data_IF_284936966602
#
_entry.id   IF_284936966602
#
_cell.length_a   1.000
_cell.length_b   1.000
_cell.length_c   1.000
_cell.angle_alpha   90.00
_cell.angle_beta   90.00
_cell.angle_gamma   90.00
#
_symmetry.space_group_name_H-M   'P 1'
#
loop_
_entity.id
_entity.type
_entity.pdbx_description
1 polymer ?
#
# COMPACT_ATOMS: atom_id res chain seq x y z
N UNK A 1 -3.51 -16.61 20.70
CA UNK A 1 -2.38 -17.47 19.72
C UNK A 1 -1.17 -16.76 19.33
N UNK A 2 -0.02 -17.01 19.16
CA UNK A 2 0.84 -16.39 18.76
C UNK A 2 0.58 -16.88 17.51
N UNK A 3 0.67 -15.97 16.57
CA UNK A 3 0.42 -15.64 14.99
C UNK A 3 1.61 -16.17 14.10
N UNK A 4 1.41 -17.36 13.54
CA UNK A 4 2.93 -17.74 12.49
C UNK A 4 3.05 -16.57 11.42
N UNK A 5 3.23 -15.52 11.49
CA UNK A 5 3.69 -14.22 11.03
C UNK A 5 5.57 -14.47 10.22
N UNK A 6 4.88 -14.02 8.69
CA UNK A 6 6.20 -14.59 8.33
C UNK A 6 6.83 -15.69 8.20
N UNK A 7 6.00 -16.78 8.72
CA UNK A 7 6.98 -18.44 8.55
C UNK A 7 6.38 -18.74 7.43
N UNK A 8 7.59 -19.54 6.59
CA UNK A 8 7.52 -19.97 5.27
C UNK A 8 6.35 -21.39 5.56
N UNK A 9 5.14 -20.90 4.04
CA UNK A 9 4.16 -21.64 3.57
C UNK A 9 4.30 -23.12 2.60
N UNK A 10 3.67 -23.85 3.19
CA UNK A 10 3.77 -25.23 2.48
C UNK A 10 2.31 -24.85 1.34
N UNK A 11 3.30 -24.72 -0.05
CA UNK A 11 2.56 -24.52 -1.26
C UNK A 11 2.22 -25.31 -1.88
N UNK A 12 0.65 -25.39 -2.49
CA UNK A 12 0.08 -26.42 -3.61
C UNK A 12 0.77 -26.14 -5.12
N UNK A 13 0.65 -27.10 -5.68
CA UNK A 13 1.57 -27.06 -6.70
C UNK A 13 0.99 -25.74 -7.75
N UNK A 14 -0.12 -25.19 -7.81
CA UNK A 14 -0.83 -24.32 -8.70
C UNK A 14 -0.30 -22.91 -7.77
N UNK A 15 0.04 -22.95 -6.74
CA UNK A 15 0.61 -21.55 -6.11
C UNK A 15 1.94 -21.98 -6.28
N UNK A 16 2.87 -22.81 -5.76
CA UNK A 16 4.13 -22.91 -6.58
C UNK A 16 4.40 -22.45 -8.07
N UNK A 17 3.82 -23.02 -8.86
CA UNK A 17 3.91 -22.27 -10.52
C UNK A 17 3.59 -20.67 -10.55
N UNK A 18 2.39 -20.35 -9.68
CA UNK A 18 2.36 -18.65 -9.41
C UNK A 18 3.10 -17.37 -8.87
N UNK A 19 4.52 -18.47 -7.91
CA UNK A 19 5.02 -17.47 -7.46
C UNK A 19 6.23 -17.70 -8.61
N UNK A 20 6.11 -18.19 -9.61
CA UNK A 20 7.08 -17.92 -10.82
C UNK A 20 6.60 -16.72 -11.37
N UNK A 21 5.97 -16.01 -11.66
CA UNK A 21 5.21 -14.93 -12.14
C UNK A 21 6.13 -13.83 -12.24
N UNK A 22 6.46 -12.89 -12.48
CA UNK A 22 7.26 -11.68 -12.65
C UNK A 22 6.31 -10.68 -13.40
N UNK A 23 5.77 -9.63 -12.31
CA UNK A 23 4.55 -8.50 -13.04
C UNK A 23 5.62 -7.87 -13.65
N UNK A 24 5.33 -7.14 -14.65
CA UNK A 24 5.87 -6.38 -15.36
C UNK A 24 5.61 -4.79 -14.72
N UNK A 25 7.10 -3.66 -14.77
CA UNK A 25 6.86 -2.81 -14.03
C UNK A 25 6.76 -1.89 -14.95
N UNK A 26 6.50 -0.69 -14.79
CA UNK A 26 6.32 0.69 -15.51
C UNK A 26 7.83 1.31 -16.38
N UNK A 27 8.05 1.24 -17.18
CA UNK A 27 9.34 2.13 -17.64
C UNK A 27 10.14 2.84 -17.03
N UNK A 28 9.14 3.83 -16.25
CA UNK A 28 10.29 4.91 -15.21
C UNK A 28 10.77 4.23 -13.81
N UNK A 29 10.21 3.20 -13.59
CA UNK A 29 10.69 1.89 -12.60
C UNK A 29 11.72 1.10 -13.22
N UNK A 30 12.00 0.97 -14.12
CA UNK A 30 12.98 -0.29 -14.25
C UNK A 30 14.42 0.31 -14.28
N UNK A 31 15.25 -0.19 -13.51
CA UNK A 31 16.44 0.05 -12.62
C UNK A 31 16.66 0.90 -11.28
N UNK A 32 17.84 1.69 -11.26
CA UNK A 32 18.03 2.40 -9.89
C UNK A 32 17.74 3.52 -10.00
N UNK A 33 17.90 4.16 -11.05
CA UNK A 33 18.07 5.64 -11.33
C UNK A 33 16.74 6.07 -11.63
N UNK A 34 16.44 7.09 -10.12
CA UNK A 34 15.23 7.41 -10.27
C UNK A 34 14.85 9.04 -10.91
N UNK A 35 14.11 9.12 -11.78
CA UNK A 35 13.76 10.74 -12.45
C UNK A 35 12.50 11.22 -12.17
N UNK A 36 12.22 12.38 -11.61
CA UNK A 36 10.95 12.96 -11.00
C UNK A 36 10.89 14.22 -11.16
N UNK A 37 9.54 14.88 -11.98
CA UNK A 37 9.31 16.01 -11.82
C UNK A 37 8.11 16.56 -11.25
N UNK A 38 7.82 17.58 -10.94
CA UNK A 38 7.03 18.45 -10.02
C UNK A 38 6.28 19.05 -10.88
N UNK A 39 5.13 18.50 -10.48
CA UNK A 39 4.26 19.52 -11.43
C UNK A 39 3.36 20.41 -10.27
N UNK A 40 1.97 20.76 -10.88
CA UNK A 40 1.03 21.36 -10.11
C UNK A 40 0.68 21.44 -8.53
N UNK A 41 0.50 22.25 -7.78
CA UNK A 41 -0.31 21.64 -6.17
C UNK A 41 -1.14 20.96 -6.54
N UNK A 42 -1.03 19.46 -5.59
CA UNK A 42 -1.94 19.00 -5.21
C UNK A 42 -3.07 19.76 -4.23
N UNK A 43 -4.21 20.35 -4.78
CA UNK A 43 -5.24 21.03 -4.29
C UNK A 43 -6.78 20.03 -3.77
N UNK A 44 -7.54 20.30 -3.12
CA UNK A 44 -8.86 19.42 -2.50
C UNK A 44 -9.28 19.41 -4.11
N UNK A 45 -10.27 18.33 -4.06
CA UNK A 45 -11.22 17.89 -5.73
C UNK A 45 -12.37 18.75 -5.20
N UNK A 46 -12.80 18.47 -3.98
CA UNK A 46 -14.10 19.81 -4.20
C UNK A 46 -13.29 21.45 -3.64
N UNK A 47 -13.58 22.06 -4.33
CA UNK A 47 -13.37 23.64 -4.01
C UNK A 47 -14.18 24.07 -2.89
N UNK A 48 -15.01 23.76 -2.52
CA UNK A 48 -16.15 24.34 -1.21
C UNK A 48 -15.45 23.72 -0.19
N UNK A 49 -15.06 22.82 -0.01
CA UNK A 49 -14.02 21.86 0.88
C UNK A 49 -12.55 22.56 1.40
N UNK A 50 -12.15 23.04 0.14
CA UNK A 50 -10.35 23.72 0.60
C UNK A 50 -9.90 24.50 1.23
N UNK A 51 -10.80 25.51 1.89
CA UNK A 51 -10.69 26.04 3.21
C UNK A 51 -10.44 25.52 4.35
N UNK A 52 -11.18 24.61 4.79
CA UNK A 52 -11.23 23.81 5.58
C UNK A 52 -10.29 22.31 5.75
N UNK A 53 -9.71 21.78 4.42
CA UNK A 53 -8.93 21.28 4.46
C UNK A 53 -7.11 21.78 4.57
N UNK A 54 -7.54 22.92 4.06
CA UNK A 54 -6.13 23.49 3.83
C UNK A 54 -5.84 23.90 5.31
N UNK A 55 -6.94 24.55 6.34
CA UNK A 55 -6.39 24.71 7.77
C UNK A 55 -6.60 23.17 8.66
N UNK A 56 -7.19 22.39 8.32
CA UNK A 56 -6.54 20.57 8.88
C UNK A 56 -5.54 20.04 8.38
N UNK A 57 -4.99 20.64 7.31
CA UNK A 57 -3.25 20.36 6.99
C UNK A 57 -2.67 21.51 6.60
N UNK A 58 -2.12 22.42 7.21
CA UNK A 58 -1.17 23.80 6.51
C UNK A 58 0.25 22.77 6.79
N UNK A 59 0.63 22.13 7.12
CA UNK A 59 1.99 21.44 6.28
C UNK A 59 1.98 20.35 4.74
N UNK A 60 0.79 19.78 5.28
CA UNK A 60 0.93 18.71 3.57
C UNK A 60 -0.18 19.27 2.41
N UNK A 61 -0.99 19.92 2.96
CA UNK A 61 -1.83 20.91 1.80
C UNK A 61 -0.96 21.38 0.96
N UNK A 62 -1.30 21.62 -0.74
CA UNK A 62 -0.29 22.03 -1.28
C UNK A 62 0.75 21.11 -2.43
N UNK A 63 0.64 20.41 -1.42
CA UNK A 63 2.12 19.40 -2.22
C UNK A 63 2.50 19.38 -3.48
N UNK A 64 3.40 19.57 -4.66
CA UNK A 64 3.43 19.29 -5.64
C UNK A 64 2.71 18.01 -6.30
N UNK A 65 1.95 17.50 -7.23
CA UNK A 65 2.33 16.29 -8.10
C UNK A 65 3.30 15.47 -8.77
N UNK A 66 4.51 14.41 -8.01
CA UNK A 66 5.00 14.24 -8.52
C UNK A 66 5.28 12.94 -10.20
N UNK A 67 5.63 13.24 -11.10
CA UNK A 67 5.69 12.71 -12.40
C UNK A 67 7.33 11.52 -12.47
N UNK A 68 7.15 10.19 -12.32
CA UNK A 68 7.96 9.57 -12.99
C UNK A 68 8.45 9.26 -14.09
N UNK A 69 9.63 9.77 -14.39
CA UNK A 69 9.83 10.00 -16.04
C UNK A 69 10.92 8.38 -16.23
N UNK A 70 10.40 8.22 -17.55
CA UNK A 70 11.29 6.96 -17.97
C UNK A 70 13.03 7.59 -18.43
N UNK A 71 13.77 6.19 -18.29
CA UNK A 71 15.12 6.79 -17.98
C UNK A 71 15.52 7.67 -19.46
N UNK A 72 15.05 7.41 -20.85
CA UNK A 72 15.02 8.51 -21.91
C UNK A 72 14.52 9.31 -21.84
N UNK A 73 13.40 9.84 -21.19
CA UNK A 73 13.02 11.23 -21.05
C UNK A 73 14.15 12.55 -20.59
N UNK A 74 13.70 13.56 -21.32
CA UNK A 74 14.68 14.78 -21.45
C UNK A 74 13.79 15.56 -21.21
N UNK A 75 14.23 15.97 -19.87
CA UNK A 75 12.60 17.54 -19.18
C UNK A 75 14.10 18.19 -18.32
N UNK A 76 13.99 19.00 -18.28
CA UNK A 76 15.03 20.03 -17.95
C UNK A 76 15.19 20.51 -16.84
N UNK A 77 13.86 20.20 -16.07
CA UNK A 77 13.55 20.67 -14.51
C UNK A 77 13.43 19.27 -13.90
N UNK A 78 13.75 18.16 -14.59
CA UNK A 78 13.31 17.19 -13.70
C UNK A 78 14.78 16.93 -12.86
N UNK A 79 14.59 16.24 -11.44
CA UNK A 79 15.52 15.77 -10.45
C UNK A 79 15.79 13.93 -11.16
N UNK A 80 16.67 13.93 -10.82
CA UNK A 80 17.59 12.70 -11.01
C UNK A 80 18.14 12.49 -9.69
N UNK A 81 17.78 11.33 -9.35
CA UNK A 81 18.23 10.70 -8.23
C UNK A 81 19.28 9.04 -8.29
N UNK A 82 20.42 9.19 -8.56
CA UNK A 82 21.06 7.83 -9.11
C UNK A 82 21.75 7.21 -7.08
N UNK A 83 22.14 8.21 -5.82
CA UNK A 83 22.70 7.93 -5.11
C UNK A 83 21.57 7.31 -4.12
N UNK A 84 21.72 6.11 -3.79
CA UNK A 84 20.70 5.76 -2.59
C UNK A 84 21.43 5.49 -1.51
N UNK A 85 21.41 6.30 -0.46
CA UNK A 85 21.75 6.27 0.79
C UNK A 85 20.60 4.50 2.02
N UNK A 86 21.10 3.98 2.79
CA UNK A 86 20.13 3.06 3.07
C UNK A 86 18.90 3.36 4.34
N UNK A 87 18.13 3.13 3.56
CA UNK A 87 16.33 3.49 4.47
C UNK A 87 16.21 2.01 5.04
N UNK A 88 15.59 2.86 6.50
CA UNK A 88 14.56 1.92 7.41
C UNK A 88 13.20 1.96 6.71
N UNK A 89 12.51 1.11 6.50
CA UNK A 89 10.96 1.33 5.83
C UNK A 89 10.08 0.41 6.81
N UNK A 90 8.96 0.92 7.41
CA UNK A 90 7.91 0.36 8.05
C UNK A 90 6.57 0.15 7.09
N UNK A 91 6.50 -0.78 7.06
CA UNK A 91 5.30 -1.30 6.27
C UNK A 91 4.12 -1.59 7.15
N UNK A 92 2.69 -1.52 6.95
CA UNK A 92 1.70 -2.03 8.29
C UNK A 92 0.32 -2.37 7.00
N UNK A 93 -0.37 -3.47 7.17
CA UNK A 93 -1.44 -3.24 6.76
C UNK A 93 -2.67 -3.22 7.79
N UNK A 94 -3.22 -2.37 6.75
CA UNK A 94 -4.67 -1.70 7.49
C UNK A 94 -6.27 -2.03 7.29
N UNK A 95 -7.24 -1.77 7.68
CA UNK A 95 -8.50 -1.90 7.65
C UNK A 95 -8.64 -3.40 6.93
N UNK A 96 -9.68 -3.75 5.83
CA UNK A 96 -10.04 -5.24 5.44
C UNK A 96 -8.70 -6.13 4.31
N UNK A 97 -8.69 -6.68 4.30
CA UNK A 97 -7.54 -7.47 3.18
C UNK A 97 -8.32 -7.60 1.78
N UNK A 98 -7.03 -7.18 0.80
CA UNK A 98 -7.70 -7.24 -0.60
C UNK A 98 -6.41 -8.22 -1.32
N UNK A 99 -6.80 -8.76 -2.79
CA UNK A 99 -5.63 -9.07 -3.11
C UNK A 99 -4.89 -8.16 -3.24
N UNK A 100 -3.39 -8.70 -3.64
CA UNK A 100 -2.57 -7.99 -4.20
C UNK A 100 -1.44 -7.58 -3.18
N UNK A 101 -2.06 -7.32 -1.64
CA UNK A 101 -1.44 -6.79 -0.46
C UNK A 101 0.42 -7.31 -0.40
N UNK A 102 0.07 -8.88 -0.35
CA UNK A 102 1.32 -9.04 -0.59
C UNK A 102 2.39 -9.29 -1.24
N UNK A 103 2.22 -8.27 -2.91
CA UNK A 103 2.94 -7.65 -3.97
C UNK A 103 3.01 -6.18 -3.86
N UNK A 104 2.97 -5.76 -3.13
CA UNK A 104 3.03 -4.41 -2.30
C UNK A 104 4.43 -4.28 -1.73
N UNK A 105 4.72 -5.29 -0.50
CA UNK A 105 5.37 -5.65 0.20
C UNK A 105 6.26 -6.49 -0.61
N UNK A 106 6.30 -7.20 -1.71
CA UNK A 106 7.69 -7.76 -2.12
C UNK A 106 7.92 -6.41 -3.40
N UNK A 107 7.21 -5.68 -4.06
CA UNK A 107 7.97 -4.51 -4.87
C UNK A 107 8.67 -3.49 -4.23
N UNK A 108 7.67 -2.66 -2.74
CA UNK A 108 8.96 -2.43 -1.84
C UNK A 108 9.91 -2.76 -1.73
N UNK A 109 10.01 -4.24 -0.70
CA UNK A 109 11.19 -5.04 -0.73
C UNK A 109 12.31 -5.15 -1.94
N UNK A 110 11.90 -5.55 -2.93
CA UNK A 110 12.67 -5.47 -4.37
C UNK A 110 13.42 -4.46 -4.63
N UNK A 111 12.59 -3.27 -4.81
CA UNK A 111 12.52 -1.60 -4.42
C UNK A 111 14.15 -1.32 -3.80
N UNK A 112 13.88 -1.39 -2.50
CA UNK A 112 15.08 -0.51 -1.40
C UNK A 112 15.71 -1.53 -1.88
N UNK A 113 15.98 -2.74 -1.74
CA UNK A 113 17.14 -3.46 -1.86
C UNK A 113 18.25 -3.55 -2.79
N UNK A 114 17.46 -3.01 -4.13
CA UNK A 114 18.14 -2.67 -5.56
C UNK A 114 18.40 -1.15 -5.38
N UNK A 115 18.15 -0.33 -4.52
CA UNK A 115 18.55 1.03 -4.68
C UNK A 115 19.60 0.78 -3.40
N UNK A 116 19.37 0.19 -2.68
CA UNK A 116 20.62 0.04 -1.23
C UNK A 116 20.79 -1.51 -0.23
N UNK A 117 21.55 -2.80 -0.51
CA UNK A 117 21.80 -3.86 -0.20
C UNK A 117 21.38 -3.39 1.41
N UNK A 118 21.77 -2.54 2.00
CA UNK A 118 21.63 -2.46 3.19
C UNK A 118 20.22 -1.98 4.07
N UNK A 119 19.48 -1.25 3.12
CA UNK A 119 18.44 -0.67 3.37
C UNK A 119 17.23 -2.10 4.17
N UNK A 120 16.79 -1.49 4.96
CA UNK A 120 15.95 -2.66 5.71
C UNK A 120 14.08 -2.37 5.17
N UNK A 121 13.34 -3.42 4.87
CA UNK A 121 12.31 -3.46 5.20
C UNK A 121 11.61 -3.98 6.53
N UNK A 122 11.02 -3.55 7.72
CA UNK A 122 9.68 -4.00 8.63
C UNK A 122 8.48 -3.84 8.48
N UNK A 123 7.84 -5.03 8.80
CA UNK A 123 6.66 -5.17 8.66
C UNK A 123 6.18 -5.39 10.49
N UNK A 124 4.81 -4.35 10.35
CA UNK A 124 4.46 -4.21 11.73
C UNK A 124 3.56 -5.20 11.56
N UNK A 125 3.10 -6.19 13.00
CA UNK A 125 2.47 -7.43 13.15
C UNK A 125 1.23 -7.25 13.86
N UNK A 126 -0.14 -7.11 13.35
CA UNK A 126 -1.60 -7.42 13.30
C UNK A 126 -1.88 -5.80 13.23
N UNK A 127 -1.49 -4.83 11.80
CA UNK A 127 -1.63 -3.77 12.16
C UNK A 127 -1.66 -2.65 12.46
N UNK A 128 -2.23 -1.74 12.95
CA UNK A 128 -2.12 -0.43 13.45
C UNK A 128 -1.69 -1.23 15.52
N UNK A 129 -2.00 -2.14 15.61
CA UNK A 129 -2.03 -2.71 17.21
C UNK A 129 -0.53 -2.91 17.73
N UNK A 130 -0.25 -3.53 16.21
CA UNK A 130 1.46 -3.58 15.79
C UNK A 130 1.82 -2.95 16.28
N UNK A 131 1.75 -1.29 15.41
CA UNK A 131 2.75 -0.43 14.91
C UNK A 131 3.01 0.34 16.27
N UNK A 132 1.54 0.28 17.04
CA UNK A 132 1.63 0.97 18.28
C UNK A 132 2.75 0.27 19.59
N UNK A 133 2.55 -1.17 19.22
CA UNK A 133 3.27 -2.14 20.18
C UNK A 133 4.72 -2.36 20.05
N UNK A 134 5.02 -1.63 18.94
CA UNK A 134 6.01 -2.28 18.34
C UNK A 134 6.69 -3.88 17.95
N UNK A 135 5.49 -4.68 17.82
CA UNK A 135 5.34 -5.54 17.17
C UNK A 135 5.76 -5.54 15.80
N UNK A 136 7.43 -6.61 15.38
CA UNK A 136 7.65 -6.32 14.10
C UNK A 136 8.42 -7.28 13.93
N UNK A 137 8.63 -7.64 12.72
CA UNK A 137 9.35 -8.75 11.67
C UNK A 137 9.91 -8.11 10.56
N UNK A 138 11.24 -8.19 10.44
CA UNK A 138 12.21 -7.88 9.56
C UNK A 138 11.72 -8.85 8.25
N UNK A 139 11.37 -8.24 7.31
CA UNK A 139 10.76 -8.83 5.80
C UNK A 139 12.11 -9.07 5.44
N UNK A 140 12.43 -10.28 4.85
CA UNK A 140 13.48 -11.17 4.30
C UNK A 140 12.88 -12.03 3.03
N UNK A 141 14.24 -12.43 2.15
CA UNK A 141 14.18 -13.22 0.93
C UNK A 141 13.41 -14.37 1.33
N UNK A 142 13.21 -15.34 2.30
CA UNK A 142 12.80 -15.99 2.81
C UNK A 142 11.65 -15.95 3.49
N UNK A 143 11.36 -14.67 4.11
CA UNK A 143 9.66 -14.22 4.24
C UNK A 143 9.30 -14.37 2.58
N UNK A 144 9.56 -13.75 1.79
CA UNK A 144 8.55 -13.32 0.71
C UNK A 144 8.67 -14.55 -0.28
N UNK A 145 9.45 -15.22 -0.13
CA UNK A 145 9.29 -16.66 -1.23
C UNK A 145 8.18 -17.08 -0.82
N UNK A 146 7.65 -17.58 0.10
CA UNK A 146 6.14 -18.19 -0.39
C UNK A 146 4.92 -17.46 -0.20
N UNK A 147 4.75 -15.61 -0.44
CA UNK A 147 4.17 -15.02 -0.56
C UNK A 147 3.86 -14.39 -1.68
N UNK A 148 5.10 -14.58 -2.32
CA UNK A 148 4.50 -13.67 -3.98
C UNK A 148 3.78 -14.19 -4.59
N UNK A 149 3.26 -13.02 -5.28
CA UNK A 149 1.55 -13.58 -6.15
C UNK A 149 0.28 -14.42 -5.16
N UNK A 150 0.65 -14.29 -4.02
CA UNK A 150 -0.40 -14.99 -3.15
C UNK A 150 -1.13 -13.92 -2.85
N UNK A 151 -2.61 -14.74 -2.58
CA UNK A 151 -3.45 -13.36 -1.72
C UNK A 151 -3.44 -13.56 -0.23
N UNK A 152 -4.49 -12.59 0.38
CA UNK A 152 -4.32 -12.27 1.95
C UNK A 152 -3.37 -11.91 2.29
N UNK A 153 -3.50 -11.72 3.54
CA UNK A 153 -2.39 -10.32 4.41
C UNK A 153 -1.93 -11.06 6.02
N UNK A 154 -1.77 -12.55 5.59
CA UNK A 154 -1.31 -13.16 6.90
C UNK A 154 -0.26 -13.75 6.81
N UNK A 155 0.97 -12.99 5.62
CA UNK A 155 2.73 -12.34 6.04
C UNK A 155 2.66 -11.83 7.73
N UNK A 156 2.08 -10.84 7.65
CA UNK A 156 1.98 -9.80 8.78
C UNK A 156 0.61 -9.57 9.44
N UNK A 157 -0.83 -10.07 9.24
CA UNK A 157 -1.69 -9.48 9.87
C UNK A 157 -2.30 -8.07 9.74
N UNK A 158 -3.53 -8.16 10.39
CA UNK A 158 -4.83 -6.72 9.90
C UNK A 158 -5.16 -6.33 11.24
N UNK A 159 -5.15 -5.17 11.25
CA UNK A 159 -6.83 -4.76 12.28
C UNK A 159 -7.43 -3.98 11.28
N UNK A 160 -8.85 -3.94 12.44
CA UNK A 160 -9.72 -2.83 11.36
C UNK A 160 -9.18 -1.30 12.06
N UNK A 161 -8.85 -1.25 12.83
CA UNK A 161 -9.19 -0.25 14.04
C UNK A 161 -8.48 0.35 13.23
N UNK A 162 -9.08 2.07 13.85
CA UNK A 162 -8.53 3.14 12.98
C UNK A 162 -7.78 3.90 14.29
N UNK A 163 -6.70 4.81 12.98
CA UNK A 163 -5.45 5.51 13.91
C UNK A 163 -6.13 6.98 14.26
N UNK A 164 -7.27 7.40 14.76
CA UNK A 164 -8.08 8.52 14.98
C UNK A 164 -7.74 9.56 16.38
N UNK A 165 -7.06 8.97 17.40
CA UNK A 165 -6.79 9.50 18.81
C UNK A 165 -5.59 10.16 18.94
N UNK A 166 -5.02 11.28 19.64
CA UNK A 166 -3.73 11.96 19.83
C UNK A 166 -3.24 10.97 20.20
N UNK A 167 -3.37 10.29 20.89
CA UNK A 167 -2.72 9.27 21.88
C UNK A 167 -2.16 8.02 20.85
N UNK A 168 -2.68 7.88 19.93
CA UNK A 168 -2.50 6.41 18.55
C UNK A 168 -1.97 6.90 17.68
N UNK A 169 -1.84 8.47 17.25
CA UNK A 169 -1.11 9.26 16.42
C UNK A 169 0.67 9.54 16.91
N UNK A 170 0.77 10.23 18.33
CA UNK A 170 1.53 10.10 19.10
C UNK A 170 2.40 8.64 19.04
N UNK A 171 1.52 7.65 19.54
CA UNK A 171 2.46 6.20 19.40
C UNK A 171 3.00 5.89 18.32
N UNK A 172 2.21 5.98 17.24
CA UNK A 172 2.70 5.35 16.21
C UNK A 172 4.23 6.57 15.70
N UNK A 173 3.91 7.76 15.87
CA UNK A 173 4.94 8.64 15.72
C UNK A 173 6.51 8.11 16.59
N UNK A 174 5.91 7.71 17.95
CA UNK A 174 7.26 7.41 19.02
C UNK A 174 7.63 5.95 18.52
N UNK A 175 6.86 5.13 17.77
CA UNK A 175 7.19 3.75 17.57
C UNK A 175 7.96 4.03 15.82
N UNK A 176 7.31 4.72 14.76
CA UNK A 176 8.52 5.30 13.83
C UNK A 176 10.06 5.69 14.14
N UNK A 177 9.93 6.65 15.57
CA UNK A 177 11.52 7.58 15.49
C UNK A 177 11.86 6.48 16.64
N UNK A 178 11.42 5.19 17.65
CA UNK A 178 12.29 4.30 18.05
C UNK A 178 12.85 3.38 17.15
N UNK A 179 12.36 2.89 16.08
CA UNK A 179 12.71 2.07 15.20
C UNK A 179 13.90 2.84 14.04
N UNK A 180 13.45 4.24 14.09
CA UNK A 180 14.34 5.44 13.44
C UNK A 180 14.18 4.36 12.13
N UNK A 181 12.72 5.16 11.56
CA UNK A 181 11.99 4.37 10.49
C UNK A 181 12.32 5.72 9.55
N UNK A 182 12.72 5.94 7.97
CA UNK A 182 12.70 6.68 7.41
C UNK A 182 11.49 7.02 6.18
N UNK A 183 10.66 5.82 6.51
CA UNK A 183 9.20 5.90 5.84
C UNK A 183 8.74 5.25 6.55
N UNK A 184 7.19 5.10 6.93
CA UNK A 184 6.20 4.40 7.02
C UNK A 184 5.05 4.33 6.12
N UNK A 185 5.33 3.29 5.80
CA UNK A 185 3.68 2.63 4.11
C UNK A 185 2.78 2.01 4.96
N UNK A 186 2.07 2.60 4.57
CA UNK A 186 0.30 2.20 5.35
C UNK A 186 -0.86 1.85 4.19
N UNK A 187 -0.64 0.53 3.64
CA UNK A 187 -1.84 -0.24 2.81
C UNK A 187 -2.61 -0.39 3.35
N UNK A 188 -4.24 0.39 2.46
CA UNK A 188 -5.60 0.15 2.88
C UNK A 188 -6.64 1.05 1.87
N UNK A 189 -7.83 1.12 2.36
CA UNK A 189 -8.24 1.69 1.71
C UNK A 189 -8.92 3.06 2.15
N UNK A 190 -9.73 3.78 1.93
CA UNK A 190 -9.83 4.97 2.13
C UNK A 190 -9.68 5.82 3.75
N UNK A 191 -10.79 4.82 4.98
CA UNK A 191 -9.88 4.99 5.84
C UNK A 191 -8.62 4.85 6.82
N UNK A 192 -7.99 3.99 5.92
CA UNK A 192 -6.49 3.81 5.82
C UNK A 192 -5.78 4.99 5.49
N UNK A 193 -5.60 5.35 4.54
CA UNK A 193 -5.30 6.47 3.66
C UNK A 193 -5.85 7.48 4.69
N UNK A 194 -6.98 7.89 4.93
CA UNK A 194 -7.36 9.52 6.13
C UNK A 194 -6.54 9.46 7.10
N UNK A 195 -5.88 8.03 8.11
CA UNK A 195 -5.47 8.19 9.25
C UNK A 195 -3.85 8.27 8.25
N UNK A 196 -3.52 7.97 7.62
CA UNK A 196 -1.72 8.19 6.66
C UNK A 196 -2.28 9.82 6.35
N UNK A 197 -2.51 10.53 5.98
CA UNK A 197 -2.90 11.67 5.91
C UNK A 197 -2.36 12.71 7.06
N UNK A 198 -3.42 12.20 8.26
CA UNK A 198 -3.23 12.72 9.13
C UNK A 198 -1.89 12.60 9.69
N UNK A 199 -1.32 11.33 9.91
CA UNK A 199 -0.28 10.42 10.58
C UNK A 199 1.19 11.99 9.61
N UNK A 200 0.84 11.70 8.70
CA UNK A 200 2.00 12.89 7.81
C UNK A 200 2.03 14.12 8.17
N UNK A 201 0.79 14.93 8.64
CA UNK A 201 0.54 16.11 8.88
C UNK A 201 1.15 16.30 10.17
N UNK A 202 0.69 15.63 11.25
CA UNK A 202 1.21 15.28 12.69
C UNK A 202 3.08 15.30 12.92
N UNK A 203 3.54 14.32 11.97
CA UNK A 203 4.96 14.03 11.61
C UNK A 203 5.75 15.33 11.11
N UNK A 204 5.12 15.95 10.12
CA UNK A 204 5.46 17.35 9.99
C UNK A 204 5.46 18.34 10.99
N UNK A 205 4.50 18.85 11.69
CA UNK A 205 4.10 19.74 12.33
C UNK A 205 5.58 19.36 13.60
N UNK A 206 5.24 18.02 14.21
CA UNK A 206 6.69 17.52 15.00
C UNK A 206 7.92 17.80 14.53
N UNK A 207 8.34 18.08 13.27
CA UNK A 207 9.45 17.77 12.29
C UNK A 207 10.07 16.28 12.94
N UNK A 208 9.34 15.30 12.64
CA UNK A 208 9.86 14.32 12.37
C UNK A 208 10.21 13.89 11.60
N UNK A 209 11.31 12.92 11.02
CA UNK A 209 11.98 12.79 10.20
C UNK A 209 11.36 11.41 9.31
N UNK A 210 10.54 10.56 9.71
CA UNK A 210 9.76 9.68 8.88
C UNK A 210 8.78 10.12 8.05
N UNK A 211 8.81 9.90 7.02
CA UNK A 211 7.56 9.89 5.85
C UNK A 211 6.65 9.05 5.99
N UNK A 212 5.37 9.69 5.51
CA UNK A 212 4.27 8.92 5.70
C UNK A 212 3.96 8.52 4.49
N UNK A 213 3.54 7.13 3.87
CA UNK A 213 3.53 6.45 2.49
C UNK A 213 2.08 5.78 2.41
N UNK A 214 0.99 6.31 1.61
CA UNK A 214 -0.27 5.86 1.35
C UNK A 214 -0.65 4.75 0.46
N UNK A 215 -0.94 3.62 0.38
CA UNK A 215 -1.16 2.94 -0.86
C UNK A 215 -2.20 2.35 -0.78
N UNK A 216 -3.07 2.50 -2.21
CA UNK A 216 -4.41 2.26 -2.10
C UNK A 216 -5.13 0.89 -2.72
N UNK A 217 -4.93 0.14 -1.55
CA UNK A 217 -5.37 -1.13 -1.49
C UNK A 217 -6.81 -1.86 -1.25
N UNK A 218 -7.99 -1.95 -1.46
CA UNK A 218 -9.11 -2.18 -1.26
C UNK A 218 -10.05 -2.87 -2.34
N UNK A 219 -10.56 -3.59 -1.64
CA UNK A 219 -11.64 -4.37 -2.69
C UNK A 219 -12.98 -3.64 -3.33
N UNK A 220 -13.02 -2.62 -2.52
CA UNK A 220 -14.22 -1.60 -2.94
C UNK A 220 -13.76 -0.86 -4.42
N UNK A 221 -12.79 -0.88 -4.83
CA UNK A 221 -12.51 0.25 -5.63
C UNK A 221 -13.15 1.92 -5.40
N UNK A 222 -13.11 2.03 -4.31
CA UNK A 222 -13.70 3.60 -3.99
C UNK A 222 -12.72 4.57 -4.17
N UNK A 223 -11.35 4.14 -3.62
CA UNK A 223 -10.50 4.81 -3.72
C UNK A 223 -9.94 5.86 -5.18
N UNK A 224 -10.65 6.64 -5.70
CA UNK A 224 -10.68 6.84 -6.87
C UNK A 224 -10.31 8.61 -7.15
N UNK A 225 -9.91 8.79 -8.14
CA UNK A 225 -9.69 10.14 -8.10
C UNK A 225 -8.87 10.56 -10.05
N UNK A 226 -9.13 11.90 -10.68
CA UNK A 226 -8.27 11.39 -11.67
C UNK A 226 -6.94 11.50 -11.73
N UNK A 227 -5.70 10.86 -10.47
CA UNK A 227 -4.67 10.53 -10.58
C UNK A 227 -4.89 8.93 -10.00
N UNK A 228 -5.76 8.70 -9.12
CA UNK A 228 -6.02 7.19 -9.14
C UNK A 228 -6.99 6.21 -9.56
N UNK A 229 -6.87 5.89 -10.79
CA UNK A 229 -7.79 5.22 -11.43
C UNK A 229 -8.18 4.10 -11.06
N UNK A 230 -7.68 3.23 -10.54
CA UNK A 230 -8.48 2.06 -9.64
C UNK A 230 -7.65 1.61 -7.94
N UNK A 231 -8.30 0.86 -7.16
CA UNK A 231 -7.40 0.39 -6.07
C UNK A 231 -6.98 -1.40 -6.49
N UNK A 232 -5.92 -1.66 -5.50
CA UNK A 232 -4.89 -2.65 -5.46
C UNK A 232 -6.03 -3.66 -4.95
N UNK A 233 -6.57 -5.04 -5.93
CA UNK A 233 -7.42 -6.13 -5.51
C UNK A 233 -8.82 -5.84 -5.90
N UNK A 234 -9.21 -4.66 -6.29
CA UNK A 234 -10.78 -4.14 -7.72
C UNK A 234 -10.85 -5.85 -8.19
N UNK A 235 -9.59 -5.83 -9.39
CA UNK A 235 -10.00 -6.15 -10.51
C UNK A 235 -9.96 -7.73 -9.92
N UNK A 236 -9.16 -8.26 -9.01
CA UNK A 236 -9.77 -9.79 -9.05
C UNK A 236 -10.99 -10.01 -8.04
N UNK A 237 -11.17 -8.96 -6.70
CA UNK A 237 -12.69 -9.70 -6.82
C UNK A 237 -13.61 -9.53 -7.63
N UNK A 238 -13.58 -7.95 -8.71
CA UNK A 238 -15.21 -7.97 -9.30
C UNK A 238 -14.89 -9.71 -10.41
N UNK A 239 -13.77 -10.03 -10.69
CA UNK A 239 -13.55 -11.39 -11.99
C UNK A 239 -13.85 -12.32 -10.90
N UNK A 240 -13.81 -12.50 -9.60
CA UNK A 240 -14.05 -13.92 -8.81
C UNK A 240 -15.42 -13.62 -8.34
N UNK A 241 -16.11 -12.59 -8.20
CA UNK A 241 -17.48 -12.32 -7.98
C UNK A 241 -19.01 -12.75 -9.12
N UNK A 242 -18.35 -12.07 -10.45
CA UNK A 242 -18.80 -12.32 -11.63
C UNK A 242 -18.67 -13.91 -12.00
N UNK A 243 -17.41 -14.79 -11.67
CA UNK A 243 -17.82 -16.03 -12.20
C UNK A 243 -18.77 -16.67 -11.36
N UNK A 244 -18.62 -16.14 -10.02
CA UNK A 244 -19.69 -17.21 -8.90
C UNK A 244 -21.03 -16.51 -9.42
N UNK A 245 -21.52 -15.61 -9.27
CA UNK A 245 -22.82 -14.82 -10.16
C UNK A 245 -23.22 -15.89 -11.36
N UNK A 246 -21.87 -15.99 -12.29
CA UNK A 246 -22.51 -16.37 -13.95
C UNK A 246 -22.54 -17.96 -13.40
N UNK A 247 -21.52 -18.98 -12.66
CA UNK A 247 -22.39 -20.03 -12.60
C UNK A 247 -23.64 -20.59 -11.82
N UNK A 248 -23.91 -19.80 -10.71
CA UNK A 248 -25.05 -19.58 -10.26
C UNK A 248 -26.62 -19.40 -10.84
N UNK A 249 -26.38 -18.48 -12.21
CA UNK A 249 -27.31 -18.21 -13.45
C UNK A 249 -27.72 -19.32 -14.05
N UNK A 250 -26.08 -19.89 -14.57
CA UNK A 250 -26.23 -21.19 -14.80
C UNK A 250 -27.00 -22.61 -14.62
N UNK A 251 -26.75 -22.42 -13.31
CA UNK A 251 -27.49 -23.60 -12.24
C UNK A 251 -28.88 -23.42 -12.41
N UNK A 252 -29.33 -21.94 -12.09
CA UNK A 252 -30.94 -21.30 -12.19
C UNK A 252 -31.32 -21.57 -13.45
N UNK A 253 -30.77 -21.44 -14.64
CA UNK A 253 -31.48 -22.09 -15.73
C UNK A 253 -31.30 -23.13 -15.80
N UNK A 254 -30.28 -23.88 -15.53
CA UNK A 254 -30.32 -25.46 -15.87
C UNK A 254 -31.43 -25.90 -15.04
N UNK A 255 -31.65 -25.82 -13.05
CA UNK A 255 -32.85 -26.32 -12.48
C UNK A 255 -34.35 -25.78 -13.08
N UNK A 256 -34.42 -24.60 -13.33
CA UNK A 256 -36.01 -24.26 -13.79
C UNK A 256 -36.79 -23.95 -12.54
N UNK A 257 -36.29 -23.43 -11.57
CA UNK A 257 -36.68 -23.17 -10.15
C UNK A 257 -36.48 -21.84 -9.82
N UNK A 258 -35.92 -21.09 -10.27
CA UNK A 258 -35.52 -19.73 -10.28
C UNK A 258 -34.75 -19.04 -10.86
N UNK A 259 -35.30 -17.88 -11.23
CA UNK A 259 -34.77 -17.20 -12.54
C UNK A 259 -34.44 -15.69 -11.60
N UNK A 260 -32.78 -15.62 -12.03
CA UNK A 260 -32.29 -14.63 -11.17
C UNK A 260 -31.96 -13.44 -12.27
N UNK A 261 -32.62 -12.79 -12.05
CA UNK A 261 -32.34 -11.31 -13.35
C UNK A 261 -31.33 -10.37 -12.52
N UNK A 262 -30.46 -9.97 -13.40
CA UNK A 262 -29.60 -8.74 -13.01
C UNK A 262 -29.63 -7.75 -13.82
N UNK A 263 -30.09 -6.15 -13.61
CA UNK A 263 -29.45 -5.31 -14.73
C UNK A 263 -27.70 -4.62 -14.80
N UNK A 264 -27.17 -4.78 -15.31
CA UNK A 264 -26.05 -4.63 -15.11
C UNK A 264 -25.94 -3.40 -15.63
#
# INVERSE_FOLDING_TARGET
>A
MDSDYGVPRELSEVQKKRTLYQPELPPCLQGTTVRVEYGDAAIAADPAGAHVISHAFPHTYGQPIAHFLRKTAVVPDAKVISEHQAVRVGIVFCGRQSPGGHNVVWGLYEAIKAHNQNSKLIGFLGGSDGLLAQRTLEITDKVIASYKNQGGYDMLGRTKDQIRTTEQVNGAMASCQALKLDALVIIGGVTSNTDAAQLAETFAEAKCATKVVGVPVTLNGDLKNQFVETTVGFDTICKVNAQLISNVCTDALSAEKVRIKYDI
#
